data_IF_185553347616
#
_entry.id   IF_185553347616
#
_cell.length_a   1.000
_cell.length_b   1.000
_cell.length_c   1.000
_cell.angle_alpha   90.00
_cell.angle_beta   90.00
_cell.angle_gamma   90.00
#
_symmetry.space_group_name_H-M   'P 1'
#
loop_
_entity.id
_entity.type
_entity.pdbx_description
1 polymer ?
2 water ?
#
# COMPACT_ATOMS: atom_id res chain seq x y z
N UNK A 13 19.38 7.65 9.52
CA UNK A 13 19.78 6.95 8.30
C UNK A 13 18.97 7.40 7.09
N UNK A 14 19.66 7.99 6.12
CA UNK A 14 18.99 8.60 4.98
C UNK A 14 18.29 7.58 4.08
N UNK A 15 18.88 6.39 3.94
CA UNK A 15 18.30 5.36 3.08
C UNK A 15 16.96 4.90 3.62
N UNK A 16 16.90 4.68 4.93
CA UNK A 16 15.65 4.29 5.57
C UNK A 16 14.63 5.42 5.41
N UNK A 17 15.06 6.65 5.65
CA UNK A 17 14.15 7.80 5.48
C UNK A 17 13.65 7.92 4.04
N UNK A 18 14.51 7.64 3.06
CA UNK A 18 14.11 7.72 1.65
C UNK A 18 13.10 6.62 1.30
N UNK A 19 13.35 5.40 1.77
CA UNK A 19 12.39 4.32 1.58
C UNK A 19 11.02 4.72 2.15
N UNK A 20 11.04 5.23 3.38
CA UNK A 20 9.80 5.63 4.03
C UNK A 20 9.08 6.75 3.27
N UNK A 21 9.83 7.73 2.79
CA UNK A 21 9.22 8.85 2.08
C UNK A 21 8.59 8.43 0.75
N UNK A 22 9.26 7.55 0.02
CA UNK A 22 8.74 7.05 -1.25
C UNK A 22 7.45 6.26 -0.99
N UNK A 23 7.48 5.45 0.06
CA UNK A 23 6.33 4.62 0.43
C UNK A 23 5.13 5.48 0.80
N UNK A 24 5.42 6.58 1.48
CA UNK A 24 4.39 7.49 1.97
C UNK A 24 3.92 8.51 0.93
N UNK A 25 4.65 8.60 -0.17
CA UNK A 25 4.30 9.55 -1.20
C UNK A 25 4.65 10.98 -0.82
N UNK A 26 5.70 11.14 -0.03
CA UNK A 26 6.13 12.46 0.40
C UNK A 26 7.14 13.06 -0.58
N UNK A 27 6.63 13.65 -1.66
CA UNK A 27 7.42 14.16 -2.78
C UNK A 27 8.55 15.10 -2.39
N UNK A 28 8.23 16.12 -1.60
CA UNK A 28 9.23 17.11 -1.19
C UNK A 28 10.33 16.44 -0.39
N UNK A 29 9.94 15.57 0.52
CA UNK A 29 10.88 14.88 1.39
C UNK A 29 11.82 13.98 0.57
N UNK A 30 11.29 13.37 -0.47
CA UNK A 30 12.11 12.56 -1.38
C UNK A 30 13.21 13.43 -1.98
N UNK A 31 12.82 14.60 -2.49
CA UNK A 31 13.77 15.50 -3.14
C UNK A 31 14.83 16.00 -2.17
N UNK A 32 14.41 16.35 -0.96
CA UNK A 32 15.33 16.84 0.06
C UNK A 32 16.33 15.77 0.47
N UNK A 33 15.81 14.58 0.78
CA UNK A 33 16.65 13.47 1.22
C UNK A 33 17.74 13.12 0.21
N UNK A 34 17.39 13.13 -1.07
CA UNK A 34 18.37 12.80 -2.10
C UNK A 34 19.38 13.93 -2.33
N UNK A 35 18.98 15.16 -2.01
CA UNK A 35 19.89 16.29 -2.10
C UNK A 35 20.88 16.25 -0.94
N UNK A 36 20.46 15.61 0.15
CA UNK A 36 21.34 15.41 1.30
C UNK A 36 22.14 14.11 1.18
N UNK A 37 22.04 13.48 0.02
CA UNK A 37 22.87 12.32 -0.29
C UNK A 37 22.29 10.96 0.05
N UNK A 38 20.97 10.87 0.19
CA UNK A 38 20.32 9.57 0.39
C UNK A 38 20.53 8.69 -0.84
N UNK A 39 20.79 7.41 -0.61
CA UNK A 39 21.06 6.45 -1.67
C UNK A 39 19.76 6.13 -2.41
N UNK A 40 19.68 6.51 -3.69
CA UNK A 40 18.47 6.29 -4.49
C UNK A 40 18.14 4.79 -4.61
N UNK A 41 19.15 3.95 -4.43
CA UNK A 41 18.99 2.50 -4.52
C UNK A 41 19.06 1.82 -3.16
N UNK A 42 18.68 2.56 -2.12
CA UNK A 42 18.62 2.00 -0.77
C UNK A 42 17.72 0.78 -0.76
N UNK A 43 18.03 -0.19 0.09
CA UNK A 43 17.21 -1.40 0.18
C UNK A 43 16.74 -1.58 1.61
N UNK A 44 15.51 -2.06 1.75
CA UNK A 44 15.04 -2.52 3.05
C UNK A 44 15.54 -3.93 3.32
N UNK A 45 15.00 -4.57 4.34
CA UNK A 45 15.43 -5.89 4.76
C UNK A 45 15.33 -6.95 3.68
N UNK A 46 14.40 -6.75 2.74
CA UNK A 46 14.14 -7.77 1.74
C UNK A 46 14.45 -7.30 0.32
N UNK A 47 15.34 -6.31 0.22
CA UNK A 47 15.80 -5.85 -1.09
C UNK A 47 14.90 -4.87 -1.80
N UNK A 48 13.83 -4.43 -1.13
CA UNK A 48 12.87 -3.53 -1.73
C UNK A 48 13.41 -2.09 -1.74
N UNK A 49 13.28 -1.42 -2.88
CA UNK A 49 13.92 -0.11 -3.07
C UNK A 49 12.89 1.01 -3.08
N UNK A 50 13.34 2.27 -3.03
CA UNK A 50 12.35 3.37 -3.10
C UNK A 50 11.50 3.31 -4.37
N UNK A 51 12.09 2.92 -5.50
CA UNK A 51 11.35 2.80 -6.74
C UNK A 51 10.26 1.73 -6.65
N UNK A 52 10.55 0.61 -5.97
CA UNK A 52 9.52 -0.41 -5.76
C UNK A 52 8.37 0.19 -4.98
N UNK A 53 8.69 0.89 -3.90
CA UNK A 53 7.67 1.38 -2.99
C UNK A 53 6.77 2.42 -3.65
N UNK A 54 7.38 3.34 -4.40
CA UNK A 54 6.58 4.37 -5.09
C UNK A 54 5.74 3.75 -6.22
N UNK A 55 6.29 2.75 -6.91
CA UNK A 55 5.57 2.10 -8.00
C UNK A 55 4.34 1.36 -7.47
N UNK A 56 4.50 0.69 -6.34
CA UNK A 56 3.41 -0.09 -5.77
C UNK A 56 2.29 0.83 -5.29
N UNK A 57 2.67 1.94 -4.69
CA UNK A 57 1.70 2.82 -4.02
C UNK A 57 1.13 3.89 -4.95
N UNK A 58 1.60 3.90 -6.20
CA UNK A 58 0.98 4.73 -7.22
C UNK A 58 1.50 6.15 -7.27
N UNK A 59 2.73 6.36 -6.78
CA UNK A 59 3.27 7.71 -6.68
C UNK A 59 4.10 8.04 -7.92
N UNK A 60 3.42 8.49 -8.97
CA UNK A 60 4.04 8.65 -10.29
C UNK A 60 5.20 9.62 -10.30
N UNK A 61 4.99 10.78 -9.67
CA UNK A 61 6.00 11.84 -9.67
C UNK A 61 7.28 11.37 -8.98
N UNK A 62 7.12 10.60 -7.90
CA UNK A 62 8.28 10.06 -7.20
C UNK A 62 9.01 9.01 -8.04
N UNK A 63 8.25 8.14 -8.70
CA UNK A 63 8.84 7.18 -9.63
C UNK A 63 9.70 7.92 -10.66
N UNK A 64 9.17 9.01 -11.20
CA UNK A 64 9.89 9.78 -12.21
C UNK A 64 11.17 10.41 -11.68
N UNK A 65 11.11 11.01 -10.49
CA UNK A 65 12.30 11.65 -9.91
C UNK A 65 13.33 10.62 -9.50
N UNK A 66 12.89 9.47 -8.98
CA UNK A 66 13.84 8.41 -8.64
C UNK A 66 14.58 7.92 -9.88
N UNK A 67 13.85 7.74 -10.98
CA UNK A 67 14.49 7.27 -12.20
C UNK A 67 15.49 8.31 -12.70
N UNK A 68 15.11 9.57 -12.60
CA UNK A 68 15.95 10.66 -13.09
C UNK A 68 17.24 10.74 -12.29
N UNK A 69 17.18 10.33 -11.03
CA UNK A 69 18.31 10.41 -10.11
C UNK A 69 19.06 9.07 -9.99
N UNK A 70 18.81 8.16 -10.92
CA UNK A 70 19.65 6.99 -11.05
C UNK A 70 19.14 5.71 -10.43
N UNK A 71 17.85 5.67 -10.08
CA UNK A 71 17.25 4.45 -9.55
C UNK A 71 17.36 3.30 -10.54
N UNK A 72 17.71 2.13 -10.02
CA UNK A 72 17.84 0.91 -10.82
C UNK A 72 16.45 0.40 -11.20
N UNK A 73 16.08 0.54 -12.47
CA UNK A 73 14.76 0.12 -12.95
C UNK A 73 14.59 -1.39 -12.86
N UNK A 74 15.70 -2.12 -12.78
CA UNK A 74 15.64 -3.58 -12.79
C UNK A 74 15.78 -4.23 -11.42
N UNK A 75 15.77 -3.42 -10.36
CA UNK A 75 16.01 -3.95 -9.02
C UNK A 75 15.02 -5.03 -8.66
N UNK A 76 15.50 -6.19 -8.25
CA UNK A 76 14.63 -7.28 -7.83
C UNK A 76 14.71 -7.43 -6.33
N UNK A 77 13.56 -7.55 -5.66
CA UNK A 77 13.54 -7.84 -4.24
C UNK A 77 13.97 -9.29 -4.05
N UNK A 78 14.30 -9.68 -2.82
CA UNK A 78 14.68 -11.06 -2.54
C UNK A 78 13.51 -11.99 -2.79
N UNK A 79 13.80 -13.24 -3.12
CA UNK A 79 12.75 -14.22 -3.37
C UNK A 79 12.06 -14.60 -2.08
N UNK A 80 10.81 -15.04 -2.18
CA UNK A 80 10.00 -15.30 -0.99
C UNK A 80 9.25 -16.63 -1.07
N UNK A 81 8.50 -16.81 -2.13
CA UNK A 81 7.58 -17.94 -2.24
C UNK A 81 8.02 -18.98 -3.24
N UNK A 82 7.63 -20.23 -2.98
CA UNK A 82 7.93 -21.35 -3.88
C UNK A 82 6.67 -22.08 -4.29
N UNK A 83 5.53 -21.65 -3.75
CA UNK A 83 4.23 -22.22 -4.09
C UNK A 83 3.30 -21.03 -4.33
N UNK A 84 2.10 -21.27 -4.90
CA UNK A 84 1.19 -20.14 -5.13
C UNK A 84 1.01 -19.22 -3.92
N UNK A 85 0.99 -17.91 -4.16
CA UNK A 85 1.13 -16.93 -3.08
C UNK A 85 0.18 -15.74 -3.21
N UNK A 86 -0.63 -15.72 -4.28
CA UNK A 86 -1.42 -14.51 -4.59
C UNK A 86 -2.39 -14.13 -3.48
N UNK A 87 -2.24 -12.92 -2.96
CA UNK A 87 -3.20 -12.36 -2.00
C UNK A 87 -2.99 -10.86 -1.89
N UNK A 88 -3.89 -10.19 -1.16
CA UNK A 88 -3.74 -8.75 -0.97
C UNK A 88 -2.61 -8.37 -0.04
N UNK A 89 -2.03 -9.36 0.64
CA UNK A 89 -1.03 -9.12 1.67
C UNK A 89 0.41 -9.25 1.22
N UNK A 90 0.64 -9.39 -0.08
CA UNK A 90 2.00 -9.62 -0.57
C UNK A 90 2.87 -8.36 -0.55
N UNK A 91 4.05 -8.46 0.08
CA UNK A 91 4.97 -7.32 0.20
C UNK A 91 6.26 -7.50 -0.60
N UNK A 92 6.77 -8.73 -0.66
CA UNK A 92 7.96 -9.00 -1.46
C UNK A 92 7.89 -10.40 -2.05
N UNK A 93 8.32 -10.52 -3.30
CA UNK A 93 8.23 -11.80 -4.00
C UNK A 93 9.19 -11.89 -5.17
N UNK A 94 10.44 -11.51 -4.95
CA UNK A 94 11.46 -11.67 -5.98
C UNK A 94 11.28 -10.78 -7.20
N UNK A 95 10.59 -9.66 -6.99
CA UNK A 95 9.98 -8.91 -8.09
C UNK A 95 10.64 -7.54 -8.36
N UNK A 96 10.42 -7.03 -9.56
CA UNK A 96 10.91 -5.69 -9.95
C UNK A 96 9.82 -4.63 -9.74
N UNK A 97 10.17 -3.33 -9.83
CA UNK A 97 9.12 -2.32 -9.70
C UNK A 97 8.00 -2.48 -10.73
N UNK A 98 8.33 -2.94 -11.93
CA UNK A 98 7.30 -3.16 -12.94
C UNK A 98 6.28 -4.22 -12.51
N UNK A 99 6.73 -5.28 -11.83
CA UNK A 99 5.78 -6.24 -11.28
C UNK A 99 4.77 -5.55 -10.39
N UNK A 100 5.25 -4.63 -9.55
CA UNK A 100 4.37 -4.01 -8.56
C UNK A 100 3.40 -3.04 -9.23
N UNK A 101 3.91 -2.26 -10.19
CA UNK A 101 3.05 -1.35 -10.94
C UNK A 101 1.97 -2.11 -11.73
N UNK A 102 2.35 -3.24 -12.32
CA UNK A 102 1.39 -4.07 -13.06
C UNK A 102 0.38 -4.68 -12.11
N UNK A 103 0.88 -5.17 -10.96
CA UNK A 103 0.05 -5.81 -9.95
C UNK A 103 -1.04 -4.86 -9.46
N UNK A 104 -0.64 -3.62 -9.22
CA UNK A 104 -1.52 -2.63 -8.58
C UNK A 104 -2.26 -1.73 -9.58
N UNK A 105 -2.09 -1.99 -10.87
CA UNK A 105 -2.93 -1.32 -11.87
C UNK A 105 -2.54 0.12 -12.17
N UNK A 106 -1.29 0.48 -11.93
CA UNK A 106 -0.85 1.85 -12.18
C UNK A 106 -0.29 2.02 -13.58
N UNK A 107 -1.18 2.36 -14.51
CA UNK A 107 -0.85 2.36 -15.92
C UNK A 107 0.26 3.34 -16.27
N UNK A 108 0.13 4.56 -15.75
CA UNK A 108 1.08 5.62 -16.05
C UNK A 108 2.47 5.21 -15.58
N UNK A 109 2.55 4.58 -14.41
CA UNK A 109 3.83 4.08 -13.89
C UNK A 109 4.43 2.94 -14.71
N UNK A 110 3.58 2.00 -15.14
CA UNK A 110 4.00 0.93 -16.04
C UNK A 110 4.67 1.50 -17.28
N UNK A 111 4.06 2.52 -17.87
CA UNK A 111 4.61 3.14 -19.08
C UNK A 111 5.96 3.82 -18.83
N UNK A 112 6.07 4.49 -17.69
CA UNK A 112 7.30 5.17 -17.34
C UNK A 112 8.43 4.19 -17.09
N UNK A 113 8.12 3.09 -16.41
CA UNK A 113 9.11 2.05 -16.15
C UNK A 113 9.55 1.40 -17.45
N UNK A 114 8.62 1.12 -18.36
CA UNK A 114 8.99 0.51 -19.63
C UNK A 114 9.86 1.47 -20.46
N UNK A 115 9.54 2.75 -20.41
CA UNK A 115 10.32 3.76 -21.13
C UNK A 115 11.74 3.83 -20.58
N UNK A 116 11.88 3.56 -19.28
CA UNK A 116 13.18 3.60 -18.62
C UNK A 116 13.96 2.30 -18.84
N UNK A 117 13.34 1.33 -19.50
CA UNK A 117 14.05 0.13 -19.91
C UNK A 117 13.67 -1.17 -19.22
N UNK A 118 12.67 -1.14 -18.34
CA UNK A 118 12.29 -2.34 -17.60
C UNK A 118 12.06 -3.53 -18.52
N UNK A 119 12.55 -4.70 -18.11
CA UNK A 119 12.26 -5.94 -18.82
C UNK A 119 10.77 -6.25 -18.69
N UNK A 120 10.05 -6.20 -19.81
CA UNK A 120 8.61 -6.45 -19.81
C UNK A 120 8.29 -7.88 -19.37
N UNK A 121 9.28 -8.76 -19.44
CA UNK A 121 9.09 -10.16 -19.05
C UNK A 121 9.97 -10.56 -17.88
N UNK A 122 10.29 -9.61 -17.00
CA UNK A 122 11.06 -9.95 -15.82
C UNK A 122 10.33 -11.02 -15.00
N UNK A 123 11.10 -11.91 -14.38
CA UNK A 123 10.51 -13.05 -13.70
C UNK A 123 10.58 -12.86 -12.20
N UNK A 124 9.44 -12.94 -11.53
CA UNK A 124 9.39 -12.88 -10.07
C UNK A 124 9.36 -14.30 -9.52
N UNK A 125 8.97 -14.44 -8.24
CA UNK A 125 8.78 -15.77 -7.68
C UNK A 125 7.84 -16.57 -8.58
N UNK A 126 8.10 -17.88 -8.67
CA UNK A 126 7.36 -18.80 -9.52
C UNK A 126 7.53 -18.50 -11.00
N UNK A 127 8.36 -17.53 -11.34
CA UNK A 127 8.54 -17.17 -12.74
C UNK A 127 7.47 -16.23 -13.26
N UNK A 128 6.71 -15.61 -12.36
CA UNK A 128 5.62 -14.73 -12.81
C UNK A 128 6.14 -13.46 -13.47
N UNK A 129 5.58 -13.15 -14.63
CA UNK A 129 5.93 -11.95 -15.36
C UNK A 129 4.96 -10.84 -14.98
N UNK A 130 5.26 -9.59 -15.37
CA UNK A 130 4.26 -8.55 -15.14
C UNK A 130 2.91 -8.89 -15.77
N UNK A 131 2.91 -9.55 -16.91
CA UNK A 131 1.67 -9.96 -17.55
C UNK A 131 0.85 -10.96 -16.72
N UNK A 132 1.52 -11.93 -16.09
CA UNK A 132 0.84 -12.83 -15.12
C UNK A 132 0.13 -11.98 -14.08
N UNK A 133 0.83 -10.99 -13.51
CA UNK A 133 0.28 -10.22 -12.41
C UNK A 133 -0.88 -9.34 -12.85
N UNK A 134 -0.77 -8.72 -14.02
CA UNK A 134 -1.85 -7.88 -14.53
C UNK A 134 -3.10 -8.72 -14.81
N UNK A 135 -2.88 -9.95 -15.31
CA UNK A 135 -4.01 -10.82 -15.64
C UNK A 135 -4.66 -11.36 -14.37
N UNK A 136 -3.85 -11.67 -13.38
CA UNK A 136 -4.35 -12.16 -12.10
C UNK A 136 -5.25 -11.13 -11.42
N UNK A 137 -4.84 -9.87 -11.46
CA UNK A 137 -5.55 -8.83 -10.70
C UNK A 137 -6.48 -7.95 -11.53
N UNK A 138 -6.76 -8.39 -12.75
CA UNK A 138 -7.84 -7.82 -13.54
C UNK A 138 -7.55 -6.47 -14.16
N UNK A 139 -6.31 -6.22 -14.56
CA UNK A 139 -5.98 -4.91 -15.12
C UNK A 139 -5.88 -4.99 -16.63
N UNK A 140 -7.02 -4.86 -17.30
CA UNK A 140 -7.08 -5.06 -18.75
C UNK A 140 -6.20 -4.09 -19.52
N UNK A 141 -6.29 -2.82 -19.19
CA UNK A 141 -5.52 -1.81 -19.91
C UNK A 141 -4.01 -2.04 -19.75
N UNK A 142 -3.58 -2.45 -18.57
CA UNK A 142 -2.17 -2.79 -18.40
C UNK A 142 -1.79 -4.04 -19.20
N UNK A 143 -2.67 -5.04 -19.24
CA UNK A 143 -2.43 -6.21 -20.08
C UNK A 143 -2.16 -5.77 -21.52
N UNK A 144 -2.98 -4.86 -22.02
CA UNK A 144 -2.81 -4.40 -23.41
C UNK A 144 -1.50 -3.66 -23.64
N UNK A 145 -1.10 -2.83 -22.68
CA UNK A 145 0.18 -2.12 -22.81
C UNK A 145 1.34 -3.11 -22.76
N UNK A 146 1.28 -4.10 -21.87
CA UNK A 146 2.38 -5.07 -21.79
C UNK A 146 2.52 -5.88 -23.09
N UNK A 147 1.40 -6.34 -23.64
CA UNK A 147 1.41 -7.07 -24.90
C UNK A 147 2.03 -6.22 -26.01
N UNK A 148 1.67 -4.95 -26.03
CA UNK A 148 2.17 -4.03 -27.06
C UNK A 148 3.69 -3.87 -26.93
N UNK A 149 4.20 -4.01 -25.72
CA UNK A 149 5.64 -3.88 -25.47
C UNK A 149 6.39 -5.21 -25.47
N UNK A 150 5.76 -6.26 -25.95
CA UNK A 150 6.44 -7.52 -26.16
C UNK A 150 6.33 -8.55 -25.06
N UNK A 151 5.35 -8.39 -24.17
CA UNK A 151 5.09 -9.40 -23.13
C UNK A 151 4.83 -10.77 -23.76
N UNK A 152 5.46 -11.79 -23.19
CA UNK A 152 5.32 -13.17 -23.67
C UNK A 152 3.98 -13.77 -23.21
N UNK A 153 3.04 -13.90 -24.13
CA UNK A 153 1.71 -14.39 -23.79
C UNK A 153 1.73 -15.86 -23.33
N UNK A 154 2.77 -16.60 -23.73
CA UNK A 154 2.86 -18.01 -23.43
C UNK A 154 3.74 -18.35 -22.24
N UNK A 155 4.13 -17.33 -21.49
CA UNK A 155 5.01 -17.51 -20.33
C UNK A 155 4.38 -18.44 -19.29
N UNK A 156 5.05 -19.54 -18.98
CA UNK A 156 4.57 -20.49 -17.98
C UNK A 156 5.27 -20.32 -16.64
N UNK A 157 4.51 -20.34 -15.56
CA UNK A 157 5.13 -20.28 -14.24
C UNK A 157 5.65 -21.65 -13.81
N UNK A 158 6.13 -21.74 -12.58
CA UNK A 158 6.74 -22.98 -12.05
C UNK A 158 5.83 -24.19 -12.20
N UNK A 159 4.53 -23.93 -12.18
CA UNK A 159 3.52 -24.98 -12.18
C UNK A 159 2.80 -25.06 -13.50
N UNK A 160 3.34 -24.36 -14.50
CA UNK A 160 2.83 -24.44 -15.86
C UNK A 160 1.75 -23.43 -16.22
N UNK A 161 1.43 -22.52 -15.31
CA UNK A 161 0.33 -21.57 -15.54
C UNK A 161 0.76 -20.38 -16.39
N UNK A 162 -0.04 -20.08 -17.39
CA UNK A 162 0.18 -18.90 -18.23
C UNK A 162 -0.69 -17.76 -17.69
N UNK A 163 -0.46 -16.53 -18.19
CA UNK A 163 -1.33 -15.43 -17.75
C UNK A 163 -2.81 -15.69 -18.09
N UNK A 164 -3.05 -16.32 -19.23
CA UNK A 164 -4.41 -16.77 -19.58
C UNK A 164 -5.03 -17.63 -18.49
N UNK A 165 -4.29 -18.62 -18.00
CA UNK A 165 -4.80 -19.50 -16.96
C UNK A 165 -5.18 -18.71 -15.71
N UNK A 166 -4.32 -17.76 -15.33
CA UNK A 166 -4.58 -16.98 -14.12
C UNK A 166 -5.83 -16.12 -14.33
N UNK A 167 -5.99 -15.57 -15.52
CA UNK A 167 -7.18 -14.75 -15.81
C UNK A 167 -8.45 -15.58 -15.70
N UNK A 168 -8.46 -16.74 -16.34
CA UNK A 168 -9.57 -17.69 -16.21
C UNK A 168 -9.85 -18.04 -14.74
N UNK A 169 -8.79 -18.42 -14.02
CA UNK A 169 -8.95 -18.86 -12.62
C UNK A 169 -9.56 -17.77 -11.72
N UNK A 170 -9.23 -16.51 -11.98
CA UNK A 170 -9.72 -15.42 -11.13
C UNK A 170 -10.90 -14.64 -11.73
N UNK A 171 -11.55 -15.25 -12.71
CA UNK A 171 -12.80 -14.70 -13.24
C UNK A 171 -12.63 -13.49 -14.14
N UNK A 172 -11.43 -13.27 -14.67
CA UNK A 172 -11.19 -12.14 -15.55
C UNK A 172 -11.35 -12.52 -17.02
N UNK A 173 -12.59 -12.70 -17.44
CA UNK A 173 -12.89 -13.24 -18.76
C UNK A 173 -12.52 -12.27 -19.88
N UNK A 174 -12.69 -10.98 -19.63
CA UNK A 174 -12.28 -9.96 -20.61
C UNK A 174 -10.80 -10.08 -20.96
N UNK A 175 -9.96 -10.22 -19.93
CA UNK A 175 -8.54 -10.41 -20.15
C UNK A 175 -8.23 -11.76 -20.80
N UNK A 176 -8.94 -12.82 -20.40
CA UNK A 176 -8.72 -14.14 -20.99
C UNK A 176 -8.96 -14.08 -22.50
N UNK A 177 -10.02 -13.42 -22.92
CA UNK A 177 -10.30 -13.30 -24.35
C UNK A 177 -9.23 -12.54 -25.11
N UNK A 178 -8.71 -11.46 -24.52
CA UNK A 178 -7.61 -10.72 -25.14
C UNK A 178 -6.36 -11.59 -25.27
N UNK A 179 -6.01 -12.29 -24.19
CA UNK A 179 -4.81 -13.14 -24.22
C UNK A 179 -4.95 -14.32 -25.15
N UNK A 180 -6.16 -14.86 -25.25
CA UNK A 180 -6.38 -16.08 -26.03
C UNK A 180 -6.10 -15.84 -27.50
N UNK A 181 -6.44 -14.65 -27.99
CA UNK A 181 -6.25 -14.32 -29.41
C UNK A 181 -4.90 -13.66 -29.68
N UNK A 182 -4.17 -13.29 -28.62
CA UNK A 182 -2.78 -12.91 -28.77
C UNK A 182 -1.95 -14.20 -28.80
N UNK B 13 -14.38 -17.17 -3.22
CA UNK B 13 -15.56 -16.68 -2.52
C UNK B 13 -15.67 -15.15 -2.58
N UNK B 14 -16.88 -14.64 -2.36
CA UNK B 14 -17.16 -13.23 -2.63
C UNK B 14 -16.47 -12.28 -1.67
N UNK B 15 -16.35 -12.71 -0.41
CA UNK B 15 -15.72 -11.87 0.60
C UNK B 15 -14.26 -11.64 0.27
N UNK B 16 -13.59 -12.69 -0.20
CA UNK B 16 -12.19 -12.58 -0.54
C UNK B 16 -12.02 -11.68 -1.76
N UNK B 17 -12.94 -11.78 -2.72
CA UNK B 17 -12.92 -10.91 -3.88
C UNK B 17 -13.20 -9.46 -3.50
N UNK B 18 -14.04 -9.25 -2.51
CA UNK B 18 -14.34 -7.89 -2.07
C UNK B 18 -13.11 -7.28 -1.41
N UNK B 19 -12.44 -8.04 -0.56
CA UNK B 19 -11.18 -7.58 0.04
C UNK B 19 -10.19 -7.17 -1.06
N UNK B 20 -10.08 -8.00 -2.09
CA UNK B 20 -9.10 -7.74 -3.15
C UNK B 20 -9.48 -6.50 -3.97
N UNK B 21 -10.77 -6.31 -4.20
CA UNK B 21 -11.23 -5.14 -4.96
C UNK B 21 -10.99 -3.85 -4.17
N UNK B 22 -11.19 -3.93 -2.86
CA UNK B 22 -10.94 -2.78 -1.99
C UNK B 22 -9.45 -2.42 -2.00
N UNK B 23 -8.61 -3.44 -1.88
CA UNK B 23 -7.16 -3.30 -1.91
C UNK B 23 -6.73 -2.66 -3.23
N UNK B 24 -7.36 -3.07 -4.32
CA UNK B 24 -6.98 -2.62 -5.66
C UNK B 24 -7.62 -1.28 -6.08
N UNK B 25 -8.55 -0.77 -5.29
CA UNK B 25 -9.25 0.45 -5.66
C UNK B 25 -10.15 0.25 -6.88
N UNK B 26 -10.72 -0.93 -6.99
CA UNK B 26 -11.58 -1.28 -8.12
C UNK B 26 -13.05 -0.98 -7.79
N UNK B 27 -13.43 0.29 -7.95
CA UNK B 27 -14.75 0.79 -7.55
C UNK B 27 -15.91 0.03 -8.17
N UNK B 28 -15.80 -0.29 -9.45
CA UNK B 28 -16.90 -0.96 -10.13
C UNK B 28 -17.06 -2.39 -9.63
N UNK B 29 -15.93 -3.07 -9.44
CA UNK B 29 -15.94 -4.44 -8.95
C UNK B 29 -16.46 -4.50 -7.51
N UNK B 30 -16.13 -3.50 -6.70
CA UNK B 30 -16.72 -3.37 -5.37
C UNK B 30 -18.25 -3.27 -5.47
N UNK B 31 -18.74 -2.44 -6.38
CA UNK B 31 -20.17 -2.30 -6.62
C UNK B 31 -20.81 -3.64 -7.00
N UNK B 32 -20.22 -4.30 -7.98
CA UNK B 32 -20.76 -5.56 -8.48
C UNK B 32 -20.77 -6.66 -7.42
N UNK B 33 -19.66 -6.80 -6.69
CA UNK B 33 -19.55 -7.84 -5.67
C UNK B 33 -20.59 -7.66 -4.57
N UNK B 34 -20.82 -6.42 -4.17
CA UNK B 34 -21.76 -6.15 -3.11
C UNK B 34 -23.20 -6.40 -3.55
N UNK B 35 -23.50 -6.12 -4.81
CA UNK B 35 -24.83 -6.40 -5.36
C UNK B 35 -25.07 -7.91 -5.37
N UNK B 36 -24.01 -8.66 -5.64
CA UNK B 36 -24.09 -10.13 -5.63
C UNK B 36 -24.02 -10.72 -4.21
N UNK B 37 -24.04 -9.86 -3.20
CA UNK B 37 -24.15 -10.31 -1.82
C UNK B 37 -22.87 -10.41 -1.01
N UNK B 38 -21.77 -9.85 -1.50
CA UNK B 38 -20.51 -9.89 -0.75
C UNK B 38 -20.69 -9.25 0.61
N UNK B 39 -20.11 -9.85 1.64
CA UNK B 39 -20.21 -9.36 3.00
C UNK B 39 -19.27 -8.18 3.19
N UNK B 40 -19.85 -7.02 3.49
CA UNK B 40 -19.10 -5.79 3.68
C UNK B 40 -18.15 -5.92 4.87
N UNK B 41 -18.46 -6.88 5.75
CA UNK B 41 -17.63 -7.12 6.93
C UNK B 41 -16.81 -8.39 6.86
N UNK B 42 -16.55 -8.85 5.63
CA UNK B 42 -15.68 -10.00 5.42
C UNK B 42 -14.33 -9.74 6.08
N UNK B 43 -13.71 -10.79 6.61
CA UNK B 43 -12.37 -10.69 7.18
C UNK B 43 -11.42 -11.65 6.50
N UNK B 44 -10.16 -11.25 6.35
CA UNK B 44 -9.13 -12.24 6.03
C UNK B 44 -8.68 -12.91 7.32
N UNK B 45 -7.67 -13.77 7.24
CA UNK B 45 -7.27 -14.56 8.41
C UNK B 45 -6.76 -13.71 9.57
N UNK B 46 -6.24 -12.52 9.26
CA UNK B 46 -5.69 -11.62 10.27
C UNK B 46 -6.72 -10.63 10.79
N UNK B 47 -7.94 -10.72 10.28
CA UNK B 47 -9.03 -9.86 10.72
C UNK B 47 -9.26 -8.66 9.83
N UNK B 48 -8.42 -8.51 8.81
CA UNK B 48 -8.48 -7.35 7.92
C UNK B 48 -9.80 -7.33 7.14
N UNK B 49 -10.46 -6.17 7.09
CA UNK B 49 -11.74 -6.01 6.42
C UNK B 49 -11.60 -5.14 5.16
N UNK B 50 -12.61 -5.15 4.27
CA UNK B 50 -12.49 -4.27 3.11
C UNK B 50 -12.26 -2.81 3.49
N UNK B 51 -12.83 -2.37 4.61
CA UNK B 51 -12.66 -1.00 5.05
C UNK B 51 -11.20 -0.71 5.46
N UNK B 52 -10.54 -1.67 6.12
CA UNK B 52 -9.11 -1.53 6.42
C UNK B 52 -8.33 -1.28 5.14
N UNK B 53 -8.58 -2.10 4.13
CA UNK B 53 -7.79 -2.08 2.90
C UNK B 53 -8.03 -0.80 2.10
N UNK B 54 -9.29 -0.40 1.98
CA UNK B 54 -9.59 0.84 1.26
C UNK B 54 -9.02 2.05 1.98
N UNK B 55 -9.10 2.05 3.32
CA UNK B 55 -8.53 3.14 4.12
C UNK B 55 -7.03 3.17 4.00
N UNK B 56 -6.39 2.00 4.06
CA UNK B 56 -4.94 1.91 3.96
C UNK B 56 -4.42 2.36 2.60
N UNK B 57 -5.13 1.97 1.55
CA UNK B 57 -4.66 2.19 0.18
C UNK B 57 -5.14 3.51 -0.41
N UNK B 58 -5.94 4.25 0.36
CA UNK B 58 -6.32 5.60 -0.04
C UNK B 58 -7.49 5.72 -0.98
N UNK B 59 -8.39 4.75 -0.93
CA UNK B 59 -9.51 4.73 -1.86
C UNK B 59 -10.76 5.28 -1.20
N UNK B 60 -10.92 6.60 -1.31
CA UNK B 60 -11.93 7.33 -0.55
C UNK B 60 -13.36 6.90 -0.89
N UNK B 61 -13.66 6.85 -2.17
CA UNK B 61 -15.01 6.52 -2.60
C UNK B 61 -15.41 5.11 -2.15
N UNK B 62 -14.46 4.19 -2.16
CA UNK B 62 -14.74 2.83 -1.66
C UNK B 62 -14.97 2.85 -0.14
N UNK B 63 -14.16 3.63 0.57
CA UNK B 63 -14.39 3.82 2.00
C UNK B 63 -15.82 4.32 2.25
N UNK B 64 -16.20 5.36 1.51
CA UNK B 64 -17.53 5.94 1.67
C UNK B 64 -18.64 4.92 1.42
N UNK B 65 -18.54 4.14 0.35
CA UNK B 65 -19.62 3.20 0.05
C UNK B 65 -19.66 2.01 1.02
N UNK B 66 -18.50 1.61 1.54
CA UNK B 66 -18.46 0.56 2.56
C UNK B 66 -19.15 1.05 3.84
N UNK B 67 -18.86 2.28 4.25
CA UNK B 67 -19.47 2.82 5.47
C UNK B 67 -20.98 2.96 5.32
N UNK B 68 -21.41 3.41 4.14
CA UNK B 68 -22.83 3.59 3.86
C UNK B 68 -23.59 2.27 3.93
N UNK B 69 -22.94 1.17 3.53
CA UNK B 69 -23.60 -0.12 3.48
C UNK B 69 -23.31 -1.01 4.70
N UNK B 70 -22.83 -0.42 5.78
CA UNK B 70 -22.76 -1.11 7.07
C UNK B 70 -21.43 -1.63 7.56
N UNK B 71 -20.32 -1.17 6.97
CA UNK B 71 -19.01 -1.61 7.43
C UNK B 71 -18.75 -1.12 8.86
N UNK B 72 -18.17 -1.99 9.67
CA UNK B 72 -17.84 -1.66 11.05
C UNK B 72 -16.61 -0.76 11.08
N UNK B 73 -16.81 0.50 11.46
CA UNK B 73 -15.77 1.50 11.40
C UNK B 73 -14.61 1.19 12.37
N UNK B 74 -14.89 0.44 13.43
CA UNK B 74 -13.86 0.18 14.44
C UNK B 74 -13.33 -1.25 14.44
N UNK B 75 -13.52 -1.96 13.33
CA UNK B 75 -13.00 -3.32 13.18
C UNK B 75 -11.50 -3.35 13.46
N UNK B 76 -11.08 -4.31 14.28
CA UNK B 76 -9.67 -4.43 14.66
C UNK B 76 -9.01 -5.63 13.98
N UNK B 77 -7.79 -5.44 13.49
CA UNK B 77 -7.10 -6.51 12.77
C UNK B 77 -5.61 -6.41 13.03
N UNK B 78 -4.88 -7.49 12.79
CA UNK B 78 -3.42 -7.42 12.85
C UNK B 78 -2.93 -7.86 11.47
N UNK B 79 -3.14 -6.97 10.49
CA UNK B 79 -2.99 -7.34 9.10
C UNK B 79 -1.60 -7.20 8.53
N UNK B 80 -1.46 -7.69 7.30
CA UNK B 80 -0.22 -7.56 6.56
C UNK B 80 -0.49 -6.64 5.39
N UNK B 81 0.04 -5.43 5.44
CA UNK B 81 -0.20 -4.46 4.38
C UNK B 81 1.13 -4.23 3.67
N UNK B 82 1.09 -3.72 2.44
CA UNK B 82 2.33 -3.43 1.74
C UNK B 82 3.13 -2.36 2.45
N UNK B 83 4.40 -2.67 2.74
CA UNK B 83 5.25 -1.76 3.48
C UNK B 83 6.70 -2.18 3.36
N UNK B 84 7.62 -1.23 3.65
CA UNK B 84 9.04 -1.62 3.74
C UNK B 84 9.27 -2.28 5.11
N UNK B 85 10.35 -3.04 5.21
CA UNK B 85 10.63 -3.79 6.43
C UNK B 85 12.04 -3.50 6.92
N UNK B 86 12.19 -3.29 8.22
CA UNK B 86 13.51 -3.05 8.77
C UNK B 86 13.74 -3.93 9.98
N UNK B 87 14.99 -4.28 10.27
CA UNK B 87 15.28 -5.07 11.45
C UNK B 87 15.00 -4.26 12.71
N UNK B 88 14.74 -4.95 13.82
CA UNK B 88 14.53 -4.31 15.11
C UNK B 88 13.34 -3.36 15.12
N UNK B 89 12.31 -3.70 14.36
CA UNK B 89 11.10 -2.89 14.35
C UNK B 89 10.20 -3.35 15.48
N UNK B 90 9.36 -2.46 15.98
CA UNK B 90 8.34 -2.87 16.94
C UNK B 90 7.04 -3.07 16.18
N UNK B 91 6.10 -3.79 16.78
CA UNK B 91 4.84 -4.02 16.11
C UNK B 91 3.67 -3.79 17.05
N UNK B 92 2.50 -3.56 16.46
CA UNK B 92 1.29 -3.34 17.24
C UNK B 92 0.21 -4.26 16.70
N UNK B 93 -0.79 -4.55 17.52
CA UNK B 93 -1.87 -5.40 17.07
C UNK B 93 -3.22 -4.67 17.12
N UNK B 94 -4.19 -5.18 16.39
CA UNK B 94 -5.56 -4.70 16.54
C UNK B 94 -5.82 -3.34 15.96
N UNK B 95 -5.11 -2.96 14.90
CA UNK B 95 -5.33 -1.65 14.31
C UNK B 95 -6.68 -1.55 13.61
N UNK B 96 -7.25 -0.34 13.62
CA UNK B 96 -8.51 -0.05 12.98
C UNK B 96 -8.25 0.68 11.66
N UNK B 97 -9.28 0.85 10.82
CA UNK B 97 -9.06 1.62 9.59
C UNK B 97 -8.55 3.04 9.84
N UNK B 98 -8.95 3.68 10.94
CA UNK B 98 -8.44 5.01 11.23
C UNK B 98 -6.92 5.00 11.49
N UNK B 99 -6.42 3.97 12.18
CA UNK B 99 -4.97 3.87 12.37
C UNK B 99 -4.28 3.91 11.01
N UNK B 100 -4.82 3.11 10.09
CA UNK B 100 -4.19 2.94 8.77
C UNK B 100 -4.28 4.21 7.94
N UNK B 101 -5.44 4.86 7.93
CA UNK B 101 -5.57 6.11 7.19
C UNK B 101 -4.68 7.21 7.78
N UNK B 102 -4.56 7.25 9.10
CA UNK B 102 -3.72 8.26 9.74
C UNK B 102 -2.26 7.99 9.42
N UNK B 103 -1.87 6.72 9.49
CA UNK B 103 -0.50 6.31 9.18
C UNK B 103 -0.11 6.69 7.77
N UNK B 104 -1.00 6.41 6.82
CA UNK B 104 -0.68 6.63 5.41
C UNK B 104 -1.02 8.03 4.90
N UNK B 105 -1.50 8.88 5.80
CA UNK B 105 -1.68 10.30 5.48
C UNK B 105 -2.90 10.64 4.64
N UNK B 106 -3.95 9.82 4.73
CA UNK B 106 -5.14 10.03 3.92
C UNK B 106 -6.15 10.87 4.67
N UNK B 107 -6.00 12.19 4.54
CA UNK B 107 -6.79 13.16 5.30
C UNK B 107 -8.28 13.04 5.07
N UNK B 108 -8.70 13.00 3.80
CA UNK B 108 -10.12 12.93 3.49
C UNK B 108 -10.74 11.67 4.06
N UNK B 109 -9.97 10.59 4.05
CA UNK B 109 -10.46 9.33 4.61
C UNK B 109 -10.53 9.40 6.14
N UNK B 110 -9.52 9.98 6.78
CA UNK B 110 -9.58 10.23 8.22
C UNK B 110 -10.86 10.98 8.59
N UNK B 111 -11.18 12.04 7.85
CA UNK B 111 -12.38 12.82 8.14
C UNK B 111 -13.65 11.97 8.04
N UNK B 112 -13.75 11.18 6.97
CA UNK B 112 -14.93 10.37 6.75
C UNK B 112 -15.08 9.30 7.82
N UNK B 113 -13.96 8.71 8.24
CA UNK B 113 -13.99 7.71 9.29
C UNK B 113 -14.42 8.32 10.62
N UNK B 114 -13.90 9.50 10.94
CA UNK B 114 -14.28 10.19 12.17
C UNK B 114 -15.76 10.54 12.16
N UNK B 115 -16.26 10.99 11.02
CA UNK B 115 -17.67 11.36 10.91
C UNK B 115 -18.54 10.12 11.09
N UNK B 116 -18.03 8.98 10.66
CA UNK B 116 -18.74 7.70 10.79
C UNK B 116 -18.64 7.07 12.19
N UNK B 117 -17.96 7.76 13.10
CA UNK B 117 -17.91 7.31 14.49
C UNK B 117 -16.70 6.49 14.90
N UNK B 118 -15.60 6.62 14.15
CA UNK B 118 -14.34 5.97 14.50
C UNK B 118 -13.88 6.37 15.89
N UNK B 119 -13.49 5.38 16.70
CA UNK B 119 -12.87 5.63 17.99
C UNK B 119 -11.53 6.32 17.78
N UNK B 120 -11.23 7.29 18.63
CA UNK B 120 -10.01 8.08 18.51
C UNK B 120 -8.93 7.65 19.50
N UNK B 121 -9.35 7.13 20.66
CA UNK B 121 -8.44 6.92 21.78
C UNK B 121 -8.33 5.50 22.33
N UNK B 122 -9.44 4.75 22.28
CA UNK B 122 -9.54 3.45 22.95
C UNK B 122 -9.34 2.29 21.97
N UNK B 123 -8.28 1.50 22.17
CA UNK B 123 -7.93 0.42 21.24
C UNK B 123 -7.49 -0.86 21.92
N UNK B 124 -7.53 -1.96 21.17
CA UNK B 124 -7.17 -3.27 21.67
C UNK B 124 -5.73 -3.30 22.19
N UNK B 125 -4.83 -2.68 21.43
CA UNK B 125 -3.45 -2.48 21.85
C UNK B 125 -3.40 -1.13 22.55
N UNK B 126 -3.51 -1.13 23.89
CA UNK B 126 -3.79 0.07 24.66
C UNK B 126 -2.81 1.20 24.43
N UNK B 127 -3.34 2.38 24.15
CA UNK B 127 -2.51 3.57 24.02
C UNK B 127 -1.83 3.70 22.68
N UNK B 128 -2.03 2.74 21.78
CA UNK B 128 -1.50 2.88 20.43
C UNK B 128 -2.58 3.50 19.57
N UNK B 129 -2.47 4.81 19.32
CA UNK B 129 -3.56 5.58 18.73
C UNK B 129 -3.25 6.07 17.30
N UNK B 130 -4.29 6.45 16.55
CA UNK B 130 -4.05 7.09 15.25
C UNK B 130 -3.20 8.37 15.37
N UNK B 131 -3.33 9.10 16.48
CA UNK B 131 -2.49 10.29 16.71
C UNK B 131 -1.01 9.92 16.75
N UNK B 132 -0.67 8.80 17.40
CA UNK B 132 0.72 8.32 17.42
C UNK B 132 1.25 8.14 16.01
N UNK B 133 0.47 7.48 15.17
CA UNK B 133 0.91 7.18 13.81
C UNK B 133 1.02 8.41 12.91
N UNK B 134 0.09 9.35 13.05
CA UNK B 134 0.13 10.58 12.27
C UNK B 134 1.34 11.43 12.68
N UNK B 135 1.66 11.44 13.97
CA UNK B 135 2.84 12.15 14.44
C UNK B 135 4.12 11.47 13.98
N UNK B 136 4.14 10.14 14.09
CA UNK B 136 5.30 9.35 13.68
C UNK B 136 5.65 9.51 12.21
N UNK B 137 4.61 9.56 11.37
CA UNK B 137 4.81 9.55 9.94
C UNK B 137 4.69 10.93 9.30
N UNK B 138 4.60 11.97 10.14
CA UNK B 138 4.71 13.33 9.67
C UNK B 138 3.50 13.89 8.94
N UNK B 139 2.31 13.56 9.40
CA UNK B 139 1.09 14.07 8.79
C UNK B 139 0.42 15.13 9.66
N UNK B 140 0.88 16.37 9.51
CA UNK B 140 0.48 17.47 10.39
C UNK B 140 -1.00 17.80 10.34
N UNK B 141 -1.56 17.87 9.13
CA UNK B 141 -2.98 18.19 8.99
C UNK B 141 -3.83 17.15 9.71
N UNK B 142 -3.44 15.88 9.62
CA UNK B 142 -4.15 14.82 10.31
C UNK B 142 -3.98 14.90 11.83
N UNK B 143 -2.77 15.23 12.28
CA UNK B 143 -2.57 15.48 13.71
C UNK B 143 -3.58 16.51 14.19
N UNK B 144 -3.70 17.62 13.46
CA UNK B 144 -4.60 18.70 13.89
C UNK B 144 -6.07 18.29 13.90
N UNK B 145 -6.48 17.50 12.92
CA UNK B 145 -7.86 17.02 12.88
C UNK B 145 -8.13 16.10 14.05
N UNK B 146 -7.20 15.20 14.33
CA UNK B 146 -7.36 14.27 15.45
C UNK B 146 -7.45 15.02 16.79
N UNK B 147 -6.63 16.05 16.96
CA UNK B 147 -6.68 16.83 18.20
C UNK B 147 -8.04 17.47 18.36
N UNK B 148 -8.56 18.00 17.26
CA UNK B 148 -9.88 18.64 17.21
C UNK B 148 -11.00 17.67 17.58
N UNK B 149 -10.76 16.38 17.37
CA UNK B 149 -11.75 15.36 17.69
C UNK B 149 -11.45 14.66 19.02
N UNK B 150 -10.67 15.33 19.86
CA UNK B 150 -10.46 14.86 21.22
C UNK B 150 -9.39 13.81 21.41
N UNK B 151 -8.45 13.70 20.48
CA UNK B 151 -7.34 12.76 20.66
C UNK B 151 -6.56 13.14 21.91
N UNK B 152 -6.24 12.13 22.71
CA UNK B 152 -5.46 12.32 23.93
C UNK B 152 -3.98 12.49 23.60
N UNK B 153 -3.47 13.71 23.78
CA UNK B 153 -2.06 14.01 23.47
C UNK B 153 -1.10 13.24 24.35
N UNK B 154 -1.54 12.86 25.55
CA UNK B 154 -0.65 12.25 26.53
C UNK B 154 -0.74 10.74 26.58
N UNK B 155 -1.50 10.15 25.65
CA UNK B 155 -1.65 8.70 25.59
C UNK B 155 -0.29 8.04 25.38
N UNK B 156 0.01 7.04 26.21
CA UNK B 156 1.27 6.29 26.07
C UNK B 156 1.00 4.88 25.60
N UNK B 157 1.73 4.43 24.57
CA UNK B 157 1.58 3.05 24.10
C UNK B 157 2.34 2.07 24.98
N UNK B 158 2.40 0.81 24.57
CA UNK B 158 3.02 -0.23 25.39
C UNK B 158 4.54 -0.06 25.52
N UNK B 159 5.12 0.83 24.73
CA UNK B 159 6.55 1.09 24.83
C UNK B 159 6.81 2.40 25.55
N UNK B 160 5.75 2.98 26.12
CA UNK B 160 5.85 4.21 26.88
C UNK B 160 5.99 5.43 26.00
N UNK B 161 5.66 5.30 24.71
CA UNK B 161 5.79 6.42 23.78
C UNK B 161 4.50 7.23 23.65
N UNK B 162 4.63 8.55 23.70
CA UNK B 162 3.53 9.47 23.39
C UNK B 162 3.64 9.93 21.93
N UNK B 163 2.57 10.57 21.40
CA UNK B 163 2.75 11.09 20.04
C UNK B 163 3.86 12.13 19.93
N UNK B 164 4.03 12.98 20.96
CA UNK B 164 5.17 13.88 20.99
C UNK B 164 6.49 13.15 20.80
N UNK B 165 6.67 12.06 21.53
CA UNK B 165 7.88 11.25 21.47
C UNK B 165 8.13 10.77 20.06
N UNK B 166 7.09 10.22 19.43
CA UNK B 166 7.27 9.68 18.09
C UNK B 166 7.58 10.77 17.09
N UNK B 167 7.00 11.96 17.27
CA UNK B 167 7.29 13.11 16.42
C UNK B 167 8.76 13.50 16.54
N UNK B 168 9.26 13.61 17.77
CA UNK B 168 10.66 13.93 18.01
C UNK B 168 11.57 12.84 17.43
N UNK B 169 11.23 11.59 17.71
CA UNK B 169 12.04 10.44 17.29
C UNK B 169 12.22 10.43 15.78
N UNK B 170 11.24 10.97 15.08
CA UNK B 170 11.27 10.92 13.61
C UNK B 170 11.56 12.26 12.94
N UNK B 171 12.00 13.23 13.73
CA UNK B 171 12.41 14.51 13.18
C UNK B 171 11.28 15.42 12.74
N UNK B 172 10.06 15.15 13.21
CA UNK B 172 8.94 15.99 12.83
C UNK B 172 8.71 17.11 13.84
N UNK B 173 9.56 18.14 13.76
CA UNK B 173 9.55 19.19 14.78
C UNK B 173 8.29 20.06 14.76
N UNK B 174 7.75 20.33 13.58
CA UNK B 174 6.51 21.11 13.48
C UNK B 174 5.38 20.44 14.25
N UNK B 175 5.24 19.13 14.06
CA UNK B 175 4.23 18.35 14.77
C UNK B 175 4.54 18.28 16.26
N UNK B 176 5.81 18.08 16.60
CA UNK B 176 6.22 18.03 18.00
C UNK B 176 5.82 19.31 18.74
N UNK B 177 6.00 20.45 18.08
CA UNK B 177 5.66 21.74 18.67
C UNK B 177 4.15 21.87 18.89
N UNK B 178 3.38 21.46 17.90
CA UNK B 178 1.92 21.45 18.03
C UNK B 178 1.47 20.59 19.21
N UNK B 179 2.07 19.41 19.34
CA UNK B 179 1.68 18.48 20.39
C UNK B 179 2.07 18.99 21.76
N UNK B 180 3.24 19.61 21.85
CA UNK B 180 3.72 20.15 23.13
C UNK B 180 2.86 21.31 23.61
N UNK B 181 2.40 22.15 22.68
CA UNK B 181 1.53 23.27 23.01
C UNK B 181 0.14 22.81 23.42
N UNK B 182 -0.27 21.65 22.93
CA UNK B 182 -1.59 21.11 23.19
C UNK B 182 -1.62 20.33 24.51
N UNK B 183 -0.44 20.08 25.06
CA UNK B 183 -0.29 19.17 26.19
C UNK B 183 -0.92 19.70 27.48
#
# INVERSE_FOLDING_TARGET
MRGSHHHHHHGSDLGKKLLEAAWQGQDDEVRILMANGADVNAQDKFGTTPLHLAADMGHLEIVEVLLKTGADVNAAATGHYFQPYFSHSVSYFGETPLHLAAEMGHLEIVEVLLKAGADVNAFADLGHTPLHLAAQWGHLEIVEVLLKHGADVNAQDKFGKTPFDLAIDNGNEDIAEVLQKAA
MRGSHHHHHHGSDLGKKLLEAAWQGQDDEVRILMANGADVNAQDKFGTTPLHLAADMGHLEIVEVLLKTGADVNAAATGHYFQPYFSHSVSYFGETPLHLAAEMGHLEIVEVLLKAGADVNAFADLGHTPLHLAAQWGHLEIVEVLLKHGADVNAQDKFGKTPFDLAIDNGNEDIAEVLQKAA
#
